data_IF_393713378165
#
_entry.id   IF_393713378165
#
_cell.length_a   1.000
_cell.length_b   1.000
_cell.length_c   1.000
_cell.angle_alpha   90.00
_cell.angle_beta   90.00
_cell.angle_gamma   90.00
#
_symmetry.space_group_name_H-M   'P 1'
#
loop_
_entity.id
_entity.type
_entity.pdbx_description
1 polymer ?
#
# COMPACT_ATOMS: atom_id res chain seq x y z
N UNK A 1 -27.97 1.26 -32.43
CA UNK A 1 -27.63 -0.21 -32.44
C UNK A 1 -25.74 -0.04 -32.82
N UNK A 2 -25.39 0.62 -32.74
CA UNK A 2 -23.64 0.75 -32.82
C UNK A 2 -23.00 0.51 -31.51
N UNK A 3 -23.98 1.51 -30.50
CA UNK A 3 -23.38 2.16 -29.17
C UNK A 3 -24.01 0.83 -28.35
N UNK A 4 -24.69 0.23 -29.21
CA UNK A 4 -25.38 -1.26 -27.75
C UNK A 4 -24.25 -2.17 -27.76
N UNK A 5 -23.80 -2.43 -29.06
CA UNK A 5 -22.89 -3.62 -29.45
C UNK A 5 -21.63 -2.91 -29.31
N UNK A 6 -21.18 -1.39 -29.08
CA UNK A 6 -20.06 -1.11 -29.18
C UNK A 6 -20.07 -1.26 -27.19
N UNK A 7 -21.07 -1.36 -27.03
CA UNK A 7 -20.84 -1.21 -25.19
C UNK A 7 -20.63 -2.62 -24.60
N UNK A 8 -21.63 -3.73 -25.68
CA UNK A 8 -21.82 -4.71 -24.96
C UNK A 8 -19.84 -5.57 -25.18
N UNK A 9 -19.40 -5.40 -26.49
CA UNK A 9 -18.28 -5.91 -26.52
C UNK A 9 -17.19 -5.17 -25.53
N UNK A 10 -16.99 -3.59 -25.16
CA UNK A 10 -16.28 -3.04 -24.10
C UNK A 10 -16.23 -4.25 -22.82
N UNK A 11 -18.03 -4.56 -22.48
CA UNK A 11 -18.11 -4.99 -21.23
C UNK A 11 -17.79 -6.55 -21.59
N UNK A 12 -17.78 -7.21 -22.46
CA UNK A 12 -17.10 -8.39 -23.16
C UNK A 12 -15.58 -8.39 -22.93
N UNK A 13 -15.30 -7.34 -23.17
CA UNK A 13 -13.42 -7.57 -22.97
C UNK A 13 -13.02 -7.21 -21.89
N UNK A 14 -13.48 -6.37 -21.46
CA UNK A 14 -13.77 -5.84 -19.73
C UNK A 14 -13.90 -7.42 -18.88
N UNK A 15 -14.94 -8.18 -19.23
CA UNK A 15 -15.04 -9.82 -18.52
C UNK A 15 -14.46 -10.69 -19.15
N UNK A 16 -13.95 -10.68 -20.16
CA UNK A 16 -13.34 -12.24 -20.62
C UNK A 16 -12.03 -12.04 -20.67
N UNK A 17 -11.48 -10.47 -20.81
CA UNK A 17 -10.17 -10.52 -21.64
C UNK A 17 -9.25 -9.72 -20.20
N UNK A 18 -9.81 -8.99 -19.96
CA UNK A 18 -8.62 -8.20 -18.50
C UNK A 18 -9.07 -8.13 -17.13
N UNK A 19 -10.10 -8.94 -16.99
CA UNK A 19 -10.81 -9.91 -15.47
C UNK A 19 -9.64 -10.93 -15.46
N UNK A 20 -9.97 -12.06 -16.79
CA UNK A 20 -8.90 -13.37 -16.13
C UNK A 20 -7.69 -12.57 -16.38
N UNK A 21 -7.02 -12.19 -17.35
CA UNK A 21 -6.10 -11.78 -17.47
C UNK A 21 -5.21 -11.10 -16.12
N UNK A 22 -6.01 -10.08 -15.26
CA UNK A 22 -5.37 -9.82 -14.22
C UNK A 22 -5.94 -10.73 -13.20
N UNK A 23 -6.60 -11.73 -13.04
CA UNK A 23 -6.75 -12.60 -11.80
C UNK A 23 -5.41 -14.01 -12.61
N UNK A 24 -5.08 -13.99 -13.79
CA UNK A 24 -3.81 -14.86 -13.87
C UNK A 24 -2.84 -14.33 -13.55
N UNK A 25 -2.42 -12.82 -13.64
CA UNK A 25 -1.01 -12.03 -13.52
C UNK A 25 -1.01 -12.02 -12.15
N UNK A 26 -1.88 -12.09 -11.09
CA UNK A 26 -2.16 -11.40 -9.45
C UNK A 26 -1.82 -12.78 -8.95
N UNK A 27 -2.28 -14.13 -9.69
CA UNK A 27 -1.76 -15.84 -9.09
C UNK A 27 -0.55 -16.22 -9.64
N UNK A 28 -0.17 -15.67 -10.70
CA UNK A 28 1.20 -16.16 -11.26
C UNK A 28 1.95 -15.27 -10.77
N UNK A 29 1.78 -13.97 -10.30
CA UNK A 29 2.60 -13.11 -9.42
C UNK A 29 2.87 -13.85 -7.65
N UNK A 30 1.80 -14.16 -6.97
CA UNK A 30 1.75 -15.06 -6.11
C UNK A 30 2.52 -15.95 -5.98
N UNK A 31 2.65 -16.85 -6.98
CA UNK A 31 3.72 -18.17 -7.39
C UNK A 31 4.59 -17.78 -6.74
N UNK A 32 5.37 -17.18 -8.07
CA UNK A 32 6.65 -16.69 -8.10
C UNK A 32 7.07 -16.07 -6.56
N UNK A 33 6.08 -15.05 -5.94
CA UNK A 33 6.19 -14.90 -4.20
C UNK A 33 6.84 -16.09 -3.47
N UNK A 34 5.78 -17.11 -4.00
CA UNK A 34 5.96 -18.83 -2.85
C UNK A 34 7.77 -19.13 -3.56
N UNK A 35 7.88 -19.30 -4.47
CA UNK A 35 9.16 -19.81 -4.51
C UNK A 35 9.90 -19.41 -4.62
N UNK A 36 10.03 -17.92 -4.62
CA UNK A 36 11.24 -16.81 -4.04
C UNK A 36 11.35 -17.28 -2.18
N UNK A 37 10.78 -17.84 -1.61
CA UNK A 37 11.13 -18.06 -0.14
C UNK A 37 11.82 -19.44 -0.23
N UNK A 38 11.89 -19.96 -1.07
CA UNK A 38 12.45 -21.48 -0.81
C UNK A 38 13.90 -21.35 -0.14
N UNK A 39 14.33 -20.37 0.08
CA UNK A 39 16.02 -19.96 0.62
C UNK A 39 16.12 -19.20 1.42
N UNK A 40 16.64 -19.09 2.67
CA UNK A 40 16.77 -18.29 3.78
C UNK A 40 18.33 -17.61 3.28
N UNK A 41 18.82 -18.16 3.21
CA UNK A 41 20.23 -17.90 2.98
C UNK A 41 20.68 -16.59 1.45
N UNK A 42 20.17 -17.00 0.71
CA UNK A 42 20.09 -16.36 -0.91
C UNK A 42 18.77 -16.30 -1.61
N UNK A 43 18.67 -14.92 -1.31
CA UNK A 43 17.58 -14.73 -1.93
C UNK A 43 17.06 -13.18 -3.16
N UNK A 44 16.43 -13.16 -3.71
CA UNK A 44 16.38 -11.27 -4.25
C UNK A 44 15.20 -10.96 -4.13
N UNK A 45 14.77 -9.73 -3.62
CA UNK A 45 14.15 -9.24 -3.16
C UNK A 45 13.32 -7.87 -4.26
N UNK A 46 12.45 -8.80 -5.02
CA UNK A 46 12.04 -8.29 -6.55
C UNK A 46 10.26 -7.81 -7.08
N UNK A 47 10.03 -7.62 -8.10
CA UNK A 47 8.86 -7.56 -8.33
C UNK A 47 8.92 -8.67 -8.93
N UNK A 48 7.88 -9.34 -8.88
CA UNK A 48 7.51 -10.62 -9.48
C UNK A 48 7.82 -10.24 -11.68
N UNK A 49 8.57 -11.37 -12.23
CA UNK A 49 8.81 -11.87 -13.36
C UNK A 49 7.81 -11.53 -14.35
N UNK A 50 6.81 -12.04 -14.08
CA UNK A 50 5.44 -12.01 -14.64
C UNK A 50 4.83 -10.50 -14.81
N UNK A 51 4.74 -9.96 -13.76
CA UNK A 51 4.07 -8.41 -13.79
C UNK A 51 4.80 -7.65 -14.60
N UNK A 52 6.17 -7.43 -14.36
CA UNK A 52 7.41 -6.83 -15.34
C UNK A 52 6.78 -7.57 -16.58
N UNK A 53 7.52 -8.56 -16.93
CA UNK A 53 7.43 -8.93 -18.15
C UNK A 53 6.00 -8.47 -18.97
N UNK A 54 4.66 -8.58 -18.27
CA UNK A 54 3.58 -8.09 -19.29
C UNK A 54 3.58 -6.71 -19.05
N UNK A 55 3.83 -5.49 -17.76
CA UNK A 55 4.31 -4.48 -18.36
C UNK A 55 4.83 -4.33 -19.45
N UNK A 56 6.05 -4.80 -19.57
CA UNK A 56 7.30 -4.72 -20.93
C UNK A 56 6.55 -5.18 -22.43
N UNK A 57 5.41 -6.33 -22.16
CA UNK A 57 5.14 -6.49 -23.41
C UNK A 57 3.78 -5.86 -23.56
N UNK A 58 3.01 -5.08 -22.84
CA UNK A 58 2.09 -4.34 -22.71
C UNK A 58 2.57 -3.07 -23.72
N UNK A 59 3.55 -2.33 -23.20
CA UNK A 59 4.40 -0.87 -23.50
C UNK A 59 4.75 -1.45 -25.28
N UNK A 60 5.47 -2.72 -25.33
CA UNK A 60 6.24 -2.80 -26.96
C UNK A 60 5.14 -3.11 -27.67
N UNK A 61 3.86 -3.96 -27.13
CA UNK A 61 2.51 -4.14 -28.21
C UNK A 61 2.09 -2.79 -28.38
N UNK A 62 1.90 -2.26 -27.47
CA UNK A 62 1.43 -0.89 -27.60
C UNK A 62 2.27 0.03 -28.74
N UNK A 63 3.52 0.30 -28.52
CA UNK A 63 4.38 0.66 -29.57
C UNK A 63 4.35 0.51 -31.25
N UNK A 64 4.13 -1.01 -31.31
CA UNK A 64 4.39 -1.99 -32.02
C UNK A 64 2.85 -1.15 -33.12
N UNK A 65 1.49 -0.96 -32.44
CA UNK A 65 0.37 -0.90 -32.59
C UNK A 65 0.63 0.40 -32.94
N UNK A 66 1.53 1.69 -32.50
CA UNK A 66 0.78 2.98 -32.98
C UNK A 66 1.85 3.08 -34.06
N UNK A 67 2.80 2.34 -34.32
CA UNK A 67 4.22 2.53 -35.36
C UNK A 67 3.67 1.42 -36.72
N UNK A 68 2.82 0.66 -36.35
CA UNK A 68 1.93 0.22 -37.39
C UNK A 68 0.90 1.15 -38.06
N UNK A 69 0.33 1.96 -37.21
CA UNK A 69 -0.79 3.15 -37.64
C UNK A 69 0.37 3.73 -38.45
N UNK A 70 1.54 4.06 -38.08
CA UNK A 70 1.88 5.37 -38.76
C UNK A 70 3.00 4.81 -39.96
N UNK A 71 3.17 3.32 -39.96
CA UNK A 71 3.24 3.02 -41.36
C UNK A 71 2.13 2.85 -42.37
N UNK A 72 1.31 2.76 -41.83
CA UNK A 72 0.06 2.68 -42.85
C UNK A 72 -0.25 4.05 -42.78
N UNK A 73 -0.35 4.94 -42.05
CA UNK A 73 -0.79 6.30 -42.55
C UNK A 73 0.23 6.75 -43.51
N UNK A 74 1.87 6.49 -43.45
CA UNK A 74 2.75 6.77 -44.82
C UNK A 74 2.29 6.49 -46.21
N UNK A 75 1.51 4.88 -45.88
CA UNK A 75 1.20 4.37 -47.16
C UNK A 75 -0.14 4.58 -47.79
N UNK A 76 -0.90 5.46 -46.86
CA UNK A 76 -2.34 5.72 -47.22
C UNK A 76 -2.56 7.06 -47.28
N UNK A 77 -1.37 8.33 -47.43
CA UNK A 77 -1.56 9.26 -47.27
C UNK A 77 -2.62 10.34 -46.78
N UNK A 78 -2.52 10.07 -45.56
CA UNK A 78 -3.03 11.26 -44.62
C UNK A 78 -4.57 11.74 -43.97
N UNK A 79 -4.70 10.31 -43.50
CA UNK A 79 -6.37 10.38 -43.28
C UNK A 79 -6.62 10.06 -41.74
N UNK A 80 -5.86 9.70 -40.92
CA UNK A 80 -5.61 9.66 -39.64
C UNK A 80 -5.22 10.52 -38.76
N UNK A 81 -6.08 10.86 -37.79
CA UNK A 81 -6.27 11.80 -36.25
C UNK A 81 -4.73 11.72 -35.61
N UNK A 82 -3.35 12.62 -36.14
CA UNK A 82 -2.56 13.01 -35.69
C UNK A 82 -2.08 12.78 -34.40
N UNK A 83 -3.63 13.62 -33.48
CA UNK A 83 -3.54 13.79 -32.18
C UNK A 83 -3.37 12.19 -31.30
N UNK A 84 -4.33 11.46 -31.67
CA UNK A 84 -3.74 10.01 -30.95
C UNK A 84 -3.23 9.02 -31.45
N UNK A 85 -2.42 9.70 -32.58
CA UNK A 85 -1.17 8.89 -32.85
C UNK A 85 0.24 9.52 -31.79
N UNK A 86 0.16 10.67 -31.45
CA UNK A 86 1.12 10.98 -30.30
C UNK A 86 0.33 10.32 -28.88
N UNK A 87 -0.56 10.83 -28.60
CA UNK A 87 -1.28 10.03 -27.30
C UNK A 87 -0.95 9.16 -27.55
N UNK A 88 -1.13 7.97 -28.24
CA UNK A 88 -0.51 6.53 -28.26
C UNK A 88 0.77 6.55 -28.00
N UNK A 89 2.39 7.35 -28.57
CA UNK A 89 3.19 7.23 -27.80
C UNK A 89 3.60 7.57 -26.72
N UNK A 90 2.53 8.60 -26.02
CA UNK A 90 3.01 9.14 -25.01
C UNK A 90 2.66 8.12 -23.51
N UNK A 91 1.43 7.24 -23.90
CA UNK A 91 1.15 6.19 -23.21
C UNK A 91 1.79 5.17 -23.18
N UNK A 92 2.37 4.52 -24.10
CA UNK A 92 3.69 4.17 -24.09
C UNK A 92 4.91 4.42 -23.60
N UNK A 93 5.09 5.25 -23.56
CA UNK A 93 6.54 5.96 -22.62
C UNK A 93 6.48 6.07 -21.52
N UNK A 94 4.97 6.13 -20.84
CA UNK A 94 4.67 6.23 -19.66
C UNK A 94 4.59 4.79 -19.02
N UNK A 95 4.38 3.84 -19.96
CA UNK A 95 4.20 2.41 -19.46
C UNK A 95 5.23 1.85 -19.23
N UNK A 96 6.58 2.24 -20.37
CA UNK A 96 8.06 2.13 -20.22
C UNK A 96 8.72 3.02 -18.76
N UNK A 97 8.27 3.80 -18.65
CA UNK A 97 8.69 4.85 -17.85
C UNK A 97 8.09 3.81 -16.23
N UNK A 98 7.12 3.65 -15.96
CA UNK A 98 6.40 2.36 -15.27
C UNK A 98 7.29 1.48 -15.17
N UNK A 99 7.59 0.67 -15.85
CA UNK A 99 8.07 -0.46 -16.04
C UNK A 99 9.56 -0.28 -15.77
N UNK A 100 10.26 0.48 -15.79
CA UNK A 100 11.81 0.66 -15.70
C UNK A 100 11.76 1.07 -14.03
N UNK A 101 10.50 1.68 -13.41
CA UNK A 101 10.67 2.46 -11.91
C UNK A 101 9.93 1.08 -11.38
N UNK A 102 9.35 0.01 -11.48
CA UNK A 102 9.26 -1.08 -11.30
C UNK A 102 10.32 -2.17 -10.85
N UNK A 103 11.13 -2.08 -12.13
CA UNK A 103 11.98 -3.34 -12.38
C UNK A 103 13.36 -2.90 -12.10
N UNK A 104 13.98 -1.80 -11.69
CA UNK A 104 15.06 -1.54 -11.22
C UNK A 104 15.39 -1.59 -10.04
N UNK A 105 14.43 -1.13 -8.81
CA UNK A 105 14.34 -1.71 -6.91
C UNK A 105 14.14 -3.08 -7.04
N UNK A 106 15.84 -3.69 -6.52
CA UNK A 106 16.25 -4.50 -6.11
C UNK A 106 16.80 -4.97 -4.96
N UNK A 107 16.68 -5.88 -3.94
CA UNK A 107 17.66 -6.54 -3.51
C UNK A 107 18.50 -7.75 -3.39
N UNK A 108 19.59 -7.82 -3.40
CA UNK A 108 19.75 -9.35 -4.00
C UNK A 108 21.06 -9.68 -2.60
N UNK A 109 20.42 -10.80 -1.93
CA UNK A 109 21.09 -10.98 -0.68
C UNK A 109 21.52 -12.42 -0.93
N UNK A 110 22.99 -12.68 -0.49
CA UNK A 110 23.88 -13.65 -1.18
C UNK A 110 24.48 -13.99 0.63
N UNK A 111 24.32 -14.92 0.93
CA UNK A 111 24.53 -14.86 2.66
C UNK A 111 24.47 -13.93 3.25
N UNK A 112 25.83 -13.34 4.23
CA UNK A 112 25.72 -12.18 4.93
C UNK A 112 25.61 -11.07 3.94
N UNK A 113 25.47 -10.86 2.73
CA UNK A 113 25.26 -9.53 2.12
C UNK A 113 24.48 -9.15 1.40
N UNK A 114 24.08 -7.82 1.79
CA UNK A 114 22.46 -7.06 0.88
C UNK A 114 23.15 -6.29 -0.15
N UNK A 115 23.12 -7.24 -1.73
CA UNK A 115 23.26 -5.50 -2.60
C UNK A 115 22.09 -4.61 -2.63
N UNK A 116 21.88 -3.77 -2.32
CA UNK A 116 20.54 -2.78 -2.90
C UNK A 116 20.94 -2.10 -4.01
N UNK A 117 19.79 -1.95 -4.85
CA UNK A 117 19.76 -0.67 -5.96
C UNK A 117 17.83 -0.31 -5.85
N UNK A 118 18.58 1.18 -5.88
CA UNK A 118 17.41 1.65 -5.57
C UNK A 118 16.54 2.34 -7.18
N UNK A 119 16.01 3.15 -7.20
CA UNK A 119 15.09 3.53 -8.45
C UNK A 119 15.68 4.20 -9.46
N UNK A 120 16.50 4.84 -9.05
CA UNK A 120 17.68 5.86 -9.95
C UNK A 120 18.70 4.53 -10.28
N UNK A 121 18.87 3.39 -10.00
CA UNK A 121 20.09 2.35 -10.43
C UNK A 121 21.47 2.45 -9.45
N UNK A 122 21.51 3.18 -8.38
CA UNK A 122 22.90 3.29 -7.65
C UNK A 122 22.60 1.89 -6.88
N UNK A 123 23.73 1.82 -6.58
CA UNK A 123 23.59 0.07 -5.68
C UNK A 123 24.92 0.85 -4.68
N UNK A 124 24.12 0.16 -3.45
CA UNK A 124 24.70 0.39 -2.32
C UNK A 124 24.97 -1.20 -1.53
N UNK A 125 26.16 -1.86 -1.20
CA UNK A 125 26.36 -2.87 -0.42
C UNK A 125 26.64 -3.02 0.79
N UNK A 126 25.75 -3.76 1.65
CA UNK A 126 25.71 -3.65 3.65
C UNK A 126 25.38 -5.00 3.58
N UNK A 127 25.86 -5.22 5.09
CA UNK A 127 25.85 -6.76 5.50
C UNK A 127 24.61 -6.88 6.82
N UNK A 128 23.76 -7.27 6.64
CA UNK A 128 22.93 -8.12 8.24
C UNK A 128 23.73 -7.39 9.91
N UNK A 129 24.69 -7.79 10.12
CA UNK A 129 25.40 -6.92 11.03
C UNK A 129 25.77 -5.82 11.10
N UNK A 130 25.79 -4.63 10.22
CA UNK A 130 25.62 -3.30 10.23
C UNK A 130 24.42 -2.56 10.00
N UNK A 131 23.46 -3.35 9.84
CA UNK A 131 21.94 -3.16 9.86
C UNK A 131 21.76 -3.24 11.47
N UNK A 132 21.56 -1.86 12.14
CA UNK A 132 21.19 -0.76 13.54
C UNK A 132 19.93 -1.11 13.70
N UNK A 133 18.90 -0.83 12.92
CA UNK A 133 17.27 -0.94 12.78
C UNK A 133 16.71 -1.56 11.21
N UNK A 134 15.39 -1.73 11.46
CA UNK A 134 14.60 -1.75 10.35
C UNK A 134 13.37 -0.85 10.68
N UNK A 135 12.76 0.01 9.92
CA UNK A 135 11.31 0.59 10.13
C UNK A 135 10.84 -0.34 9.03
N UNK A 136 9.27 -0.34 9.53
CA UNK A 136 8.15 -1.24 8.69
C UNK A 136 6.98 0.20 8.37
N UNK A 137 6.73 0.99 7.54
CA UNK A 137 5.68 1.64 7.11
C UNK A 137 4.58 0.42 6.07
N UNK A 138 3.52 0.15 7.33
CA UNK A 138 2.65 -0.90 7.19
C UNK A 138 1.74 -0.35 6.39
N UNK A 139 1.24 1.14 6.59
CA UNK A 139 0.44 1.19 5.68
C UNK A 139 1.14 1.85 4.11
N UNK A 140 2.54 2.19 3.94
CA UNK A 140 3.03 2.04 2.69
C UNK A 140 3.53 0.42 1.98
N UNK A 141 3.19 -0.06 2.28
CA UNK A 141 3.59 -1.86 2.56
C UNK A 141 5.49 -0.88 2.16
N UNK A 142 6.07 -0.79 3.66
CA UNK A 142 7.50 -0.06 2.80
C UNK A 142 8.51 -0.68 3.63
N UNK A 143 9.76 -1.17 3.52
CA UNK A 143 10.66 -1.53 4.54
C UNK A 143 11.67 -0.59 4.29
N UNK A 144 11.94 0.22 5.49
CA UNK A 144 13.84 0.96 5.01
C UNK A 144 14.71 0.41 6.10
N UNK A 145 15.88 0.17 5.41
CA UNK A 145 16.69 -0.10 6.68
C UNK A 145 17.83 1.01 6.58
N UNK A 146 18.47 0.80 7.86
CA UNK A 146 19.09 1.77 8.32
C UNK A 146 20.73 0.87 9.05
N UNK A 147 21.75 1.97 8.61
CA UNK A 147 23.07 1.57 9.03
C UNK A 147 23.36 2.61 10.28
N UNK A 148 22.92 2.80 11.57
CA UNK A 148 23.31 3.93 12.57
C UNK A 148 21.71 4.89 11.92
N UNK A 149 21.88 6.16 11.53
CA UNK A 149 20.94 6.84 11.49
C UNK A 149 21.19 7.22 9.47
N UNK A 150 21.84 6.84 9.16
CA UNK A 150 21.32 6.59 7.80
C UNK A 150 20.70 5.20 7.05
N UNK A 151 19.90 6.16 6.29
CA UNK A 151 18.68 5.20 5.34
C UNK A 151 20.08 4.88 4.38
N UNK A 152 20.37 3.02 4.31
CA UNK A 152 21.13 2.63 3.26
C UNK A 152 20.02 2.44 1.74
N UNK A 153 18.76 2.00 1.98
CA UNK A 153 17.26 0.92 1.27
C UNK A 153 16.79 1.22 1.86
N UNK A 154 15.35 1.05 1.03
CA UNK A 154 14.23 1.35 0.75
C UNK A 154 13.04 0.15 -0.27
N UNK A 155 12.26 -0.59 0.41
CA UNK A 155 11.94 -1.22 -0.63
C UNK A 155 10.43 -1.28 -0.45
N UNK A 156 9.79 -1.18 -1.50
CA UNK A 156 8.30 -2.03 -1.31
C UNK A 156 8.31 -3.72 -0.75
N UNK A 157 6.81 -4.05 -0.17
CA UNK A 157 6.78 -4.79 0.49
C UNK A 157 5.71 -5.40 -0.51
N UNK A 158 5.06 -4.43 -1.31
CA UNK A 158 4.06 -4.36 -2.25
C UNK A 158 4.18 -5.31 -3.72
N UNK A 159 3.39 -6.64 -3.36
CA UNK A 159 4.09 -7.40 -4.75
C UNK A 159 4.93 -7.91 -4.71
N UNK A 160 5.81 -7.27 -4.10
CA UNK A 160 7.45 -8.08 -4.05
C UNK A 160 7.55 -9.08 -2.65
N UNK A 161 8.71 -10.24 -3.90
CA UNK A 161 9.23 -11.06 -2.70
C UNK A 161 9.97 -10.93 -1.34
N UNK A 162 9.32 -10.46 -0.74
CA UNK A 162 9.48 -10.03 0.45
C UNK A 162 9.55 -10.93 2.06
N UNK A 163 9.29 -11.51 1.95
CA UNK A 163 8.87 -12.54 3.42
C UNK A 163 10.13 -13.17 3.56
N UNK A 164 10.89 -13.33 2.95
CA UNK A 164 12.45 -13.81 3.52
C UNK A 164 13.22 -12.84 3.72
N UNK A 165 13.11 -11.45 3.19
CA UNK A 165 13.80 -10.76 3.93
C UNK A 165 13.18 -10.36 5.84
N UNK A 166 12.27 -10.02 5.24
CA UNK A 166 11.26 -9.92 6.82
C UNK A 166 11.41 -11.35 7.99
N UNK A 167 11.80 -12.66 7.64
CA UNK A 167 12.05 -13.87 8.29
C UNK A 167 13.64 -13.78 8.84
N UNK A 168 14.56 -12.96 7.64
CA UNK A 168 15.94 -12.81 7.78
C UNK A 168 15.98 -12.17 9.06
N UNK A 169 15.40 -10.71 8.67
CA UNK A 169 15.63 -9.71 9.51
C UNK A 169 15.05 -10.17 11.28
N UNK A 170 14.31 -10.93 11.32
CA UNK A 170 13.70 -11.59 13.18
C UNK A 170 14.97 -12.76 13.45
N UNK A 171 15.49 -13.37 11.98
CA UNK A 171 16.42 -14.56 12.29
C UNK A 171 17.63 -13.40 13.29
N UNK A 172 17.99 -12.11 12.67
CA UNK A 172 19.24 -11.35 13.27
C UNK A 172 19.10 -10.75 14.23
N UNK A 173 17.69 -10.74 14.64
CA UNK A 173 17.32 -10.51 15.90
C UNK A 173 17.14 -8.49 15.68
N UNK A 174 16.72 -7.83 14.59
CA UNK A 174 16.72 -6.75 14.13
C UNK A 174 15.80 -6.37 14.29
N UNK A 175 15.24 -5.49 15.49
CA UNK A 175 13.92 -5.20 15.24
C UNK A 175 13.25 -4.66 14.51
N UNK A 176 12.07 -4.49 14.16
CA UNK A 176 11.34 -3.71 13.13
C UNK A 176 10.08 -2.93 13.96
N UNK A 177 10.87 -1.68 14.19
CA UNK A 177 10.04 -0.15 14.76
C UNK A 177 8.82 -0.12 13.60
N UNK A 178 7.50 0.44 14.07
CA UNK A 178 6.63 1.42 13.29
C UNK A 178 7.57 2.24 12.66
N UNK A 179 7.71 2.59 11.44
CA UNK A 179 8.62 4.02 11.00
C UNK A 179 7.68 5.50 11.12
N UNK A 180 6.47 5.61 11.71
CA UNK A 180 6.00 6.97 12.76
C UNK A 180 6.17 6.37 13.97
N UNK A 181 7.66 7.79 14.12
CA UNK A 181 7.94 7.74 15.38
C UNK A 181 7.04 8.47 16.31
N UNK A 182 6.22 9.48 15.94
CA UNK A 182 5.32 10.20 16.27
C UNK A 182 4.50 9.57 18.00
N UNK A 183 4.20 10.58 18.41
CA UNK A 183 2.94 10.18 19.61
C UNK A 183 1.71 9.76 18.79
N UNK A 184 1.13 8.80 19.49
CA UNK A 184 0.13 8.14 18.46
C UNK A 184 -1.28 8.75 19.31
N UNK A 185 -1.85 9.80 18.00
CA UNK A 185 -3.03 10.65 17.82
C UNK A 185 -4.02 10.31 16.86
N UNK A 186 -5.53 10.54 17.65
CA UNK A 186 -5.97 10.49 16.32
C UNK A 186 -5.92 11.01 15.17
N UNK A 187 -5.31 12.38 14.74
CA UNK A 187 -4.62 12.84 13.84
C UNK A 187 -3.87 12.50 13.09
N UNK A 188 -3.02 11.92 13.65
CA UNK A 188 -1.96 10.95 13.71
C UNK A 188 -2.37 9.74 12.60
N UNK A 189 -3.13 8.79 13.11
CA UNK A 189 -3.69 7.36 12.78
C UNK A 189 -4.67 7.89 11.38
N UNK A 190 -5.50 9.10 11.86
CA UNK A 190 -6.16 9.87 10.30
C UNK A 190 -5.36 9.87 9.07
N UNK A 191 -4.47 10.84 9.36
CA UNK A 191 -3.15 10.90 8.09
C UNK A 191 -2.21 9.66 7.97
N UNK A 192 -2.33 9.33 8.26
CA UNK A 192 -0.89 7.69 8.87
C UNK A 192 -2.38 6.61 6.93
N UNK A 193 -3.35 6.91 7.67
CA UNK A 193 -4.31 6.20 6.71
C UNK A 193 -5.00 6.52 5.56
N UNK A 194 -4.56 7.81 5.40
CA UNK A 194 -4.68 8.56 4.04
C UNK A 194 -3.95 8.34 3.36
N UNK A 195 -2.83 9.18 4.29
CA UNK A 195 -1.59 9.24 3.26
C UNK A 195 -0.65 8.38 2.17
N UNK A 196 -1.09 6.91 1.89
CA UNK A 196 -0.53 5.99 1.01
C UNK A 196 -1.32 6.87 -0.31
N UNK A 197 -2.34 6.53 0.03
CA UNK A 197 -3.68 6.81 -1.09
C UNK A 197 -3.67 8.39 -1.78
N UNK A 198 -3.35 9.21 -1.21
CA UNK A 198 -3.02 10.46 -1.19
C UNK A 198 -2.11 10.72 -2.39
N UNK A 199 -0.87 9.37 -1.98
CA UNK A 199 0.41 9.55 -2.95
C UNK A 199 -0.06 8.94 -3.89
N UNK A 200 -0.80 7.86 -3.97
CA UNK A 200 -1.20 7.00 -4.99
C UNK A 200 -1.81 8.12 -6.07
N UNK A 201 -3.03 8.99 -5.84
CA UNK A 201 -3.40 9.52 -6.76
C UNK A 201 -2.75 10.70 -7.12
N UNK A 202 -2.00 11.40 -6.40
CA UNK A 202 -0.82 12.48 -6.68
C UNK A 202 -0.26 11.99 -7.72
N UNK A 203 0.52 10.87 -7.79
CA UNK A 203 1.13 9.90 -8.84
C UNK A 203 0.66 9.68 -10.11
N UNK A 204 -0.38 8.95 -10.00
CA UNK A 204 -1.62 9.27 -11.39
C UNK A 204 -1.70 10.63 -11.45
N UNK A 205 -1.74 12.23 -10.77
CA UNK A 205 -2.40 13.24 -11.66
C UNK A 205 -0.75 13.59 -12.19
N UNK A 206 0.27 12.88 -11.87
CA UNK A 206 1.88 13.32 -12.18
C UNK A 206 2.27 12.60 -13.47
N UNK A 207 1.19 11.09 -13.26
CA UNK A 207 1.76 10.45 -15.24
C UNK A 207 0.76 11.26 -15.88
N UNK A 208 -0.93 11.49 -15.59
CA UNK A 208 -1.42 11.87 -16.71
C UNK A 208 -0.93 13.44 -17.03
N UNK A 209 -0.22 14.45 -16.10
CA UNK A 209 0.28 15.35 -16.47
C UNK A 209 1.53 15.61 -17.57
N UNK A 210 2.44 14.28 -16.97
CA UNK A 210 3.41 14.15 -18.14
C UNK A 210 2.90 13.54 -19.21
N UNK A 211 1.86 12.88 -19.89
CA UNK A 211 1.06 12.45 -21.09
C UNK A 211 0.85 14.07 -21.58
N UNK A 212 0.05 14.81 -20.79
CA UNK A 212 -0.31 16.44 -21.46
C UNK A 212 0.51 16.97 -21.60
N UNK A 213 1.29 17.31 -20.80
CA UNK A 213 2.88 18.07 -21.11
C UNK A 213 3.39 17.52 -22.38
N UNK A 214 3.56 15.81 -22.99
CA UNK A 214 3.86 15.73 -24.46
C UNK A 214 3.58 15.84 -25.19
N UNK A 215 1.71 15.99 -24.84
CA UNK A 215 0.88 15.97 -25.87
C UNK A 215 1.16 17.30 -26.33
N UNK A 216 1.44 18.32 -25.36
CA UNK A 216 1.49 19.88 -25.68
C UNK A 216 3.02 20.29 -26.05
N UNK A 217 3.45 19.82 -26.51
CA UNK A 217 4.82 19.60 -27.13
C UNK A 217 4.81 19.25 -28.80
N UNK A 218 3.55 18.04 -28.82
CA UNK A 218 3.88 17.42 -30.20
C UNK A 218 2.47 17.74 -30.98
N UNK A 219 1.43 18.70 -30.49
CA UNK A 219 -0.23 18.88 -31.14
C UNK A 219 -0.20 20.58 -30.58
N UNK A 220 -0.86 20.39 -31.76
CA UNK A 220 -1.46 22.66 -32.14
C UNK A 220 -2.40 22.29 -30.53
N UNK A 221 -3.39 21.79 -30.27
CA UNK A 221 -4.72 21.18 -28.90
C UNK A 221 -3.91 21.03 -27.75
N UNK A 222 -2.82 20.81 -27.87
CA UNK A 222 -2.00 20.49 -26.35
C UNK A 222 -1.71 21.11 -25.17
N UNK A 223 -1.49 22.78 -26.14
CA UNK A 223 -1.15 23.87 -25.24
C UNK A 223 -1.89 23.86 -24.40
N UNK A 224 -3.38 23.80 -25.19
CA UNK A 224 -4.77 24.29 -23.83
C UNK A 224 -5.28 23.09 -23.29
N UNK A 225 -4.82 21.99 -23.54
CA UNK A 225 -4.76 20.80 -22.32
C UNK A 225 -4.09 20.89 -21.37
N UNK A 226 -2.92 21.82 -21.44
CA UNK A 226 -1.62 21.95 -20.10
C UNK A 226 -2.74 22.24 -18.84
N UNK A 227 -3.91 23.55 -19.30
CA UNK A 227 -4.83 23.96 -18.16
C UNK A 227 -5.77 22.94 -17.44
N UNK A 228 -5.64 21.75 -17.96
CA UNK A 228 -6.40 20.32 -17.15
C UNK A 228 -5.42 19.93 -16.34
N UNK A 229 -4.02 20.76 -16.37
CA UNK A 229 -2.96 20.07 -15.18
C UNK A 229 -3.20 20.29 -13.91
N UNK A 230 -3.37 21.73 -13.74
CA UNK A 230 -4.16 22.53 -12.10
C UNK A 230 -5.71 21.03 -11.76
N UNK A 231 -6.25 21.41 -12.83
CA UNK A 231 -7.64 20.04 -12.22
C UNK A 231 -7.31 18.75 -11.92
N UNK A 232 -6.33 18.08 -12.22
CA UNK A 232 -5.98 16.73 -12.25
C UNK A 232 -5.61 16.77 -10.68
N UNK A 233 -4.28 17.73 -10.21
CA UNK A 233 -4.03 17.58 -9.00
C UNK A 233 -4.89 18.00 -8.09
N UNK A 234 -5.77 18.83 -8.35
CA UNK A 234 -7.05 19.46 -7.47
C UNK A 234 -7.98 18.57 -7.28
N UNK A 235 -8.72 17.68 -8.49
CA UNK A 235 -9.43 16.85 -8.61
C UNK A 235 -8.96 15.55 -7.97
N UNK A 236 -8.26 14.73 -8.56
CA UNK A 236 -7.22 13.61 -8.35
C UNK A 236 -6.58 13.48 -7.28
N UNK A 237 -5.72 14.42 -6.98
CA UNK A 237 -4.70 14.94 -5.78
C UNK A 237 -5.05 15.14 -4.61
N UNK A 238 -6.28 15.74 -4.55
CA UNK A 238 -6.41 16.92 -3.79
C UNK A 238 -8.02 16.54 -3.40
N UNK A 239 -9.28 16.39 -3.93
CA UNK A 239 -10.62 16.29 -3.69
C UNK A 239 -11.23 15.03 -3.47
N UNK A 240 -10.63 13.96 -4.92
CA UNK A 240 -10.44 12.27 -4.37
C UNK A 240 -10.08 11.72 -2.79
N UNK A 241 -8.62 12.38 -2.13
CA UNK A 241 -8.66 11.61 -1.11
C UNK A 241 -9.05 12.47 -0.05
N UNK A 242 -9.49 13.75 0.13
CA UNK A 242 -10.39 14.54 0.88
C UNK A 242 -12.03 13.45 0.53
N UNK A 243 -12.70 13.25 -0.05
CA UNK A 243 -13.60 12.01 0.00
C UNK A 243 -13.32 10.89 0.65
N UNK A 244 -12.31 10.46 0.48
CA UNK A 244 -11.88 9.02 0.98
C UNK A 244 -11.33 9.17 2.37
N UNK A 245 -11.25 10.14 2.95
CA UNK A 245 -11.10 10.98 4.41
C UNK A 245 -12.52 10.08 5.33
N UNK A 246 -13.71 9.71 4.62
CA UNK A 246 -14.94 8.92 5.28
C UNK A 246 -14.13 7.90 5.56
N UNK A 247 -13.64 7.07 5.18
CA UNK A 247 -12.89 5.89 5.47
C UNK A 247 -11.96 5.52 6.69
N UNK A 248 -10.97 6.54 6.95
CA UNK A 248 -10.36 6.76 8.21
C UNK A 248 -11.06 7.33 9.62
N UNK A 249 -12.07 8.51 9.02
CA UNK A 249 -12.94 9.05 10.04
C UNK A 249 -13.89 8.19 10.58
N UNK A 250 -14.57 7.31 10.11
CA UNK A 250 -15.27 5.70 11.16
C UNK A 250 -15.27 5.58 12.11
N UNK A 251 -13.40 5.27 11.74
CA UNK A 251 -12.83 4.48 12.99
C UNK A 251 -12.51 5.95 13.73
N UNK A 252 -12.22 6.62 13.96
CA UNK A 252 -11.85 8.06 14.82
C UNK A 252 -12.73 7.96 15.36
N UNK A 253 -13.97 8.42 14.53
CA UNK A 253 -15.57 8.91 15.42
C UNK A 253 -15.60 7.68 16.75
N UNK A 254 -15.46 6.21 16.72
CA UNK A 254 -15.31 5.60 17.07
C UNK A 254 -14.78 5.73 18.37
N UNK A 255 -13.42 5.95 18.14
CA UNK A 255 -12.75 6.78 19.04
C UNK A 255 -13.35 7.49 20.47
N UNK A 256 -13.64 8.15 19.65
CA UNK A 256 -14.61 9.53 20.20
C UNK A 256 -15.09 9.42 20.98
N UNK A 257 -16.05 8.16 20.54
CA UNK A 257 -17.52 7.33 20.99
C UNK A 257 -16.95 6.30 22.68
N UNK A 258 -16.29 5.55 22.38
CA UNK A 258 -15.24 5.30 23.75
C UNK A 258 -15.05 6.47 24.32
N UNK A 259 -14.21 7.49 23.98
CA UNK A 259 -13.75 8.56 24.87
C UNK A 259 -15.13 8.79 25.88
N UNK A 260 -16.15 9.21 25.32
CA UNK A 260 -17.60 9.56 25.89
C UNK A 260 -18.17 8.98 26.99
N UNK A 261 -18.53 7.30 26.28
CA UNK A 261 -18.84 6.19 26.94
C UNK A 261 -17.90 6.09 27.94
N UNK A 262 -16.98 5.53 28.28
CA UNK A 262 -16.07 5.30 29.59
C UNK A 262 -15.33 6.20 30.19
N UNK A 263 -15.29 7.77 29.66
CA UNK A 263 -14.95 8.67 30.52
C UNK A 263 -13.35 8.54 30.68
N UNK A 264 -12.93 8.68 29.30
CA UNK A 264 -11.20 8.95 29.43
C UNK A 264 -10.76 9.66 27.93
N UNK A 265 -9.96 10.12 27.95
CA UNK A 265 -8.74 10.72 27.04
C UNK A 265 -8.09 10.18 26.08
N UNK A 266 -7.87 9.87 24.44
CA UNK A 266 -7.79 8.86 24.04
C UNK A 266 -5.89 9.46 24.15
N UNK A 267 -5.79 10.71 23.64
CA UNK A 267 -4.80 11.40 23.33
C UNK A 267 -3.81 11.08 24.88
N UNK A 268 -4.55 11.23 26.35
CA UNK A 268 -3.38 11.39 27.51
C UNK A 268 -3.39 9.39 27.93
N UNK A 269 -4.44 8.72 27.37
CA UNK A 269 -4.22 7.36 27.92
C UNK A 269 -3.02 6.66 26.85
N UNK A 270 -2.94 6.97 25.65
CA UNK A 270 -1.91 6.74 24.77
C UNK A 270 -0.29 7.81 25.18
N UNK A 271 -0.92 8.67 25.82
CA UNK A 271 0.58 9.16 26.12
C UNK A 271 1.38 8.59 27.21
N UNK A 272 0.00 8.12 28.51
CA UNK A 272 0.67 7.42 29.40
C UNK A 272 1.53 6.22 29.08
N UNK A 273 1.36 5.33 28.22
CA UNK A 273 1.22 4.05 27.48
C UNK A 273 2.56 4.19 26.80
N UNK A 274 2.89 5.76 26.42
CA UNK A 274 4.11 5.98 25.73
C UNK A 274 4.13 5.55 24.39
N UNK A 275 2.65 5.02 23.80
CA UNK A 275 2.55 4.65 22.52
C UNK A 275 2.65 5.50 21.17
N UNK A 276 3.60 5.05 20.37
CA UNK A 276 4.03 5.44 19.38
C UNK A 276 3.60 4.82 18.16
N UNK A 277 3.60 6.15 16.78
CA UNK A 277 3.08 4.90 15.54
C UNK A 277 1.55 4.52 15.52
N UNK A 278 1.49 3.36 14.19
CA UNK A 278 0.04 3.36 13.89
C UNK A 278 -0.44 2.20 14.16
N UNK A 279 -0.24 1.00 15.05
CA UNK A 279 -0.48 -0.28 15.60
C UNK A 279 -0.16 -0.52 17.46
N UNK A 280 -0.72 -0.52 18.01
CA UNK A 280 -0.91 -0.68 19.33
C UNK A 280 -1.84 -2.28 19.88
N UNK A 281 -0.99 -3.37 20.16
CA UNK A 281 -1.89 -4.48 20.51
C UNK A 281 -1.95 -4.52 22.01
N UNK A 282 -1.89 -4.60 23.30
CA UNK A 282 -1.86 -4.73 24.37
C UNK A 282 -3.14 -5.46 24.64
N UNK A 283 -3.44 -5.46 26.43
CA UNK A 283 -4.13 -6.11 26.84
C UNK A 283 -5.35 -5.03 27.30
N UNK A 284 -5.38 -3.96 26.57
CA UNK A 284 -6.95 -2.97 27.02
C UNK A 284 -6.89 -2.70 25.68
N UNK A 285 -6.28 -2.66 25.07
CA UNK A 285 -6.23 -1.47 23.47
C UNK A 285 -5.75 -2.30 22.46
N UNK A 286 -6.28 -2.67 21.25
CA UNK A 286 -6.51 -2.89 19.52
C UNK A 286 -6.32 -1.79 19.01
N UNK A 287 -5.59 -1.77 18.06
CA UNK A 287 -5.20 -0.37 17.59
C UNK A 287 -4.54 -0.58 16.27
N UNK A 288 -5.01 -0.82 15.00
CA UNK A 288 -4.51 -1.24 14.09
C UNK A 288 -4.91 -0.12 12.96
N UNK A 289 -4.41 0.26 11.57
CA UNK A 289 -4.77 0.93 10.59
C UNK A 289 -4.80 -0.21 9.24
N UNK A 290 -5.75 -0.34 9.00
CA UNK A 290 -5.95 -1.64 7.79
C UNK A 290 -6.97 -1.01 6.57
N UNK A 291 -6.32 -1.43 5.03
CA UNK A 291 -7.44 -0.66 3.55
C UNK A 291 -7.45 0.87 4.45
N UNK A 292 -6.67 1.33 4.84
CA UNK A 292 -7.06 2.73 4.97
C UNK A 292 -8.39 3.18 5.82
N UNK A 293 -8.44 2.22 6.80
CA UNK A 293 -9.58 2.44 7.91
C UNK A 293 -8.85 2.38 9.38
N UNK A 294 -9.29 3.03 10.25
CA UNK A 294 -8.69 2.79 11.61
C UNK A 294 -9.20 2.08 12.27
N UNK A 295 -8.77 0.66 12.70
CA UNK A 295 -9.28 0.03 14.08
C UNK A 295 -9.14 0.12 14.35
N UNK A 296 -9.93 0.93 15.77
CA UNK A 296 -9.31 0.97 17.41
C UNK A 296 -10.46 0.98 18.36
N UNK A 297 -10.01 0.04 18.80
CA UNK A 297 -11.18 -0.76 19.94
C UNK A 297 -10.61 -0.97 21.29
N UNK A 298 -11.22 -0.19 22.58
CA UNK A 298 -10.80 -1.15 24.43
C UNK A 298 -11.12 -2.03 24.19
N UNK A 299 -10.81 -2.94 25.44
CA UNK A 299 -11.07 -4.05 25.30
C UNK A 299 -12.84 -3.88 26.56
N UNK A 300 -12.81 -3.44 27.22
CA UNK A 300 -13.83 -3.04 28.11
C UNK A 300 -15.22 -2.07 27.41
N UNK A 301 -14.94 -1.60 25.91
CA UNK A 301 -16.11 -1.41 25.85
C UNK A 301 -16.67 -2.42 25.30
N UNK A 302 -15.97 -3.84 24.80
CA UNK A 302 -16.55 -4.21 23.75
C UNK A 302 -17.08 -5.89 24.52
N UNK A 303 -18.43 -6.46 24.12
CA UNK A 303 -19.07 -7.41 24.28
C UNK A 303 -18.84 -9.41 23.61
N UNK A 304 -18.66 -8.82 21.98
CA UNK A 304 -18.86 -9.88 21.36
C UNK A 304 -18.28 -9.15 20.28
N UNK A 305 -17.22 -9.78 19.91
CA UNK A 305 -16.99 -9.84 18.12
C UNK A 305 -17.24 -11.04 17.42
N UNK A 306 -17.46 -10.85 16.51
CA UNK A 306 -18.31 -11.90 15.34
C UNK A 306 -16.81 -12.31 14.69
N UNK A 307 -16.99 -13.78 13.50
CA UNK A 307 -16.09 -14.05 12.65
C UNK A 307 -16.07 -12.79 11.70
N UNK A 308 -15.32 -12.57 10.77
CA UNK A 308 -15.21 -12.21 9.53
C UNK A 308 -16.49 -12.13 8.35
N UNK A 309 -16.59 -11.81 7.90
CA UNK A 309 -17.31 -12.29 6.95
C UNK A 309 -16.92 -11.80 5.28
N UNK A 310 -16.57 -12.41 4.46
CA UNK A 310 -15.92 -11.93 3.23
C UNK A 310 -17.26 -11.53 2.54
N UNK A 311 -16.87 -10.33 2.09
CA UNK A 311 -17.95 -9.53 1.16
C UNK A 311 -17.23 -9.38 -0.26
N UNK A 312 -18.53 -8.79 -0.86
CA UNK A 312 -17.70 -8.55 -2.48
C UNK A 312 -17.38 -6.71 -2.30
N UNK A 313 -17.65 -6.08 -1.01
CA UNK A 313 -17.20 -4.50 -0.42
C UNK A 313 -15.88 -4.90 0.42
N UNK A 314 -15.41 -6.17 0.68
CA UNK A 314 -14.34 -6.55 1.96
C UNK A 314 -14.95 -7.06 3.11
N UNK A 315 -13.70 -7.28 3.39
CA UNK A 315 -13.80 -8.30 4.89
C UNK A 315 -14.56 -7.25 5.82
N UNK A 316 -14.81 -7.98 6.50
CA UNK A 316 -16.17 -7.09 7.62
C UNK A 316 -16.47 -8.24 8.54
N UNK A 317 -16.38 -7.14 10.15
CA UNK A 317 -16.82 -7.83 11.61
C UNK A 317 -17.85 -7.29 11.85
N UNK A 318 -18.81 -7.67 12.55
CA UNK A 318 -19.49 -7.16 13.51
C UNK A 318 -19.06 -7.28 14.71
N UNK A 319 -18.66 -5.61 15.38
CA UNK A 319 -18.38 -5.93 16.99
C UNK A 319 -20.12 -5.28 17.81
N UNK A 320 -19.94 -5.87 18.50
CA UNK A 320 -20.74 -6.19 19.85
C UNK A 320 -20.67 -5.26 21.01
N UNK A 321 -20.69 -4.02 21.73
CA UNK A 321 -20.59 -3.22 22.49
C UNK A 321 -21.31 -3.57 23.92
N UNK A 322 -20.71 -3.28 24.78
CA UNK A 322 -21.24 -3.67 26.01
C UNK A 322 -22.91 -2.64 26.28
N UNK A 323 -23.10 -1.70 25.76
CA UNK A 323 -24.30 -1.16 25.63
C UNK A 323 -25.04 -1.25 24.52
N UNK A 324 -24.64 -2.84 24.30
CA UNK A 324 -25.69 -3.31 22.98
C UNK A 324 -25.74 -3.16 21.70
N UNK A 325 -24.70 -2.24 21.15
CA UNK A 325 -24.91 -1.75 19.99
C UNK A 325 -23.72 -2.70 19.21
N UNK A 326 -24.37 -2.58 17.55
CA UNK A 326 -23.70 -3.83 16.82
C UNK A 326 -23.16 -2.21 15.55
N UNK A 327 -21.64 -2.87 15.57
CA UNK A 327 -20.92 -1.77 14.91
C UNK A 327 -20.46 -2.78 13.74
N UNK A 328 -20.90 -2.42 12.89
CA UNK A 328 -19.50 -3.17 11.17
C UNK A 328 -18.52 -2.51 11.27
N UNK A 329 -17.61 -3.05 11.58
CA UNK A 329 -15.84 -3.31 11.67
C UNK A 329 -15.30 -3.73 9.98
N UNK A 330 -14.86 -2.96 9.14
CA UNK A 330 -14.36 -3.75 8.13
C UNK A 330 -12.38 -3.43 7.83
N UNK A 331 -11.64 -4.24 7.63
CA UNK A 331 -10.29 -4.07 7.25
C UNK A 331 -10.14 -5.12 6.52
N UNK A 332 -8.97 -5.90 6.28
CA UNK A 332 -8.21 -7.06 5.72
C UNK A 332 -8.88 -8.10 6.48
N UNK A 333 -9.29 -9.55 6.32
CA UNK A 333 -9.16 -10.39 7.32
C UNK A 333 -8.63 -10.51 8.00
N UNK A 334 -7.15 -10.81 7.89
CA UNK A 334 -6.11 -10.91 8.91
C UNK A 334 -6.26 -10.25 10.13
N UNK A 335 -6.10 -8.68 9.75
CA UNK A 335 -6.50 -7.61 11.03
C UNK A 335 -7.57 -8.08 12.08
N UNK A 336 -9.21 -8.43 11.12
CA UNK A 336 -10.14 -9.29 11.82
C UNK A 336 -10.24 -10.02 12.67
N UNK A 337 -8.73 -10.91 11.80
CA UNK A 337 -8.71 -12.31 13.02
C UNK A 337 -8.29 -11.88 14.31
N UNK A 338 -7.45 -11.08 13.74
CA UNK A 338 -6.09 -10.92 15.05
C UNK A 338 -7.27 -9.94 15.92
N UNK A 339 -8.06 -9.00 15.80
CA UNK A 339 -8.72 -8.57 16.67
C UNK A 339 -9.89 -9.42 17.48
N UNK A 340 -10.54 -10.63 17.00
CA UNK A 340 -11.42 -11.41 17.47
C UNK A 340 -10.43 -12.53 18.07
N UNK A 341 -9.04 -12.75 18.06
CA UNK A 341 -8.28 -13.41 18.76
C UNK A 341 -7.71 -12.54 19.76
N UNK A 342 -7.76 -11.91 20.14
CA UNK A 342 -7.07 -10.44 21.16
C UNK A 342 -8.02 -10.58 21.58
N UNK A 343 -9.27 -10.46 21.34
CA UNK A 343 -10.38 -10.14 22.38
C UNK A 343 -11.00 -11.92 23.19
N UNK A 344 -10.67 -12.56 22.28
CA UNK A 344 -10.52 -14.30 23.06
C UNK A 344 -9.72 -13.96 23.74
N UNK A 345 -8.69 -14.26 23.94
CA UNK A 345 -7.53 -14.35 24.90
C UNK A 345 -7.83 -13.98 26.44
N UNK A 346 -8.61 -12.91 26.22
CA UNK A 346 -8.68 -12.08 27.45
C UNK A 346 -7.77 -11.34 28.09
N UNK A 347 -7.72 -10.43 28.72
CA UNK A 347 -7.10 -9.53 29.33
C UNK A 347 -5.87 -10.92 30.36
N UNK A 348 -4.35 -10.66 29.76
CA UNK A 348 -3.46 -11.64 30.65
C UNK A 348 -3.91 -11.72 31.84
N UNK A 349 -4.26 -12.63 32.95
CA UNK A 349 -4.20 -12.29 34.28
C UNK A 349 -2.52 -11.66 35.00
N UNK A 350 -2.56 -10.56 34.70
CA UNK A 350 -1.59 -10.21 35.21
C UNK A 350 -0.30 -10.74 37.29
N UNK A 351 0.29 -11.59 36.63
CA UNK A 351 0.74 -12.08 37.89
C UNK A 351 1.57 -10.68 38.61
N UNK A 352 1.59 -11.18 40.13
CA UNK A 352 2.63 -10.41 40.62
C UNK A 352 3.77 -9.90 40.09
N UNK A 353 4.53 -11.12 39.40
CA UNK A 353 5.54 -11.19 39.00
C UNK A 353 5.82 -10.01 37.48
N UNK A 354 4.79 -10.06 36.93
CA UNK A 354 4.97 -9.31 35.73
C UNK A 354 5.10 -7.89 36.10
N UNK A 355 4.06 -7.17 37.09
CA UNK A 355 4.14 -5.88 37.80
C UNK A 355 5.07 -5.77 38.21
N UNK A 356 6.15 -6.61 38.76
CA UNK A 356 7.54 -6.36 39.57
C UNK A 356 8.17 -6.48 38.57
N UNK A 357 8.34 -6.47 37.10
CA UNK A 357 9.23 -6.65 35.80
C UNK A 357 9.10 -5.73 35.13
N UNK A 358 8.06 -4.65 35.38
CA UNK A 358 7.55 -3.61 34.56
C UNK A 358 7.80 -2.12 34.98
N UNK A 359 8.10 -2.71 36.97
CA UNK A 359 8.63 -1.51 37.54
C UNK A 359 9.90 -1.43 37.82
N UNK A 360 10.56 -2.91 37.26
CA UNK A 360 12.04 -2.87 37.71
C UNK A 360 12.88 -2.16 35.53
N UNK A 361 12.24 -2.42 34.68
CA UNK A 361 12.29 -1.86 33.66
C UNK A 361 12.21 -0.47 33.70
N UNK A 362 11.56 0.04 34.29
CA UNK A 362 11.03 1.63 34.30
C UNK A 362 11.60 2.47 35.27
N UNK A 363 12.62 1.62 35.50
CA UNK A 363 13.62 2.34 36.85
C UNK A 363 15.61 1.82 35.96
N UNK A 364 15.42 1.30 34.91
CA UNK A 364 17.05 1.42 34.63
C UNK A 364 16.90 2.48 32.74
#
# INVERSE_FOLDING_TARGET
>A
MSNLLESILRVGMTVFIVGPLTAWVARRGARERSEATDSPDCFTVRMPAAIRTIIACCAVAFELLMLGVYVWQGVSLGEWDHELVWFGHAMALAGMAIWALLSIPRIDVDGGRILSRNAFGIRKETTFGNIARATLHAQMMRIDLFEGDRKICSISLEGVCSLNLLDRLEEEGIEISDAVDGPMTKAGLCWSAIKPLTIVFNGMALVFSLVIAFMAVFTDAGARLLLLVPFLFLFIGGLLPLLMLSMPARGILEIGRQERELGFSFAEEMASRGATGTSLVDDDWFIEISNARVVAFRRDYLKKVTAHEDSESGDRCTVTTKGGRKIKVYAAGSTLEDLRSWFKQGAKARSTVDRAEDALEATV
#
